data_IF_330342481631
#
_entry.id   IF_330342481631
#
_cell.length_a   1.000
_cell.length_b   1.000
_cell.length_c   1.000
_cell.angle_alpha   90.00
_cell.angle_beta   90.00
_cell.angle_gamma   90.00
#
_symmetry.space_group_name_H-M   'P 1'
#
loop_
_entity.id
_entity.type
_entity.pdbx_description
1 polymer ?
#
# COMPACT_ATOMS: atom_id res chain seq x y z
N UNK A 1 25.90 2.59 8.66
CA UNK A 1 26.79 1.04 7.70
C UNK A 1 27.97 0.44 8.08
N UNK A 2 29.33 1.70 8.39
CA UNK A 2 30.43 1.27 9.16
C UNK A 2 30.47 1.28 10.12
N UNK A 3 29.45 1.15 10.94
CA UNK A 3 29.73 0.65 12.66
C UNK A 3 29.38 -0.84 12.28
N UNK A 4 28.24 -1.21 11.25
CA UNK A 4 28.00 -2.68 11.41
C UNK A 4 29.49 -3.53 10.97
N UNK A 5 30.07 -2.93 9.81
CA UNK A 5 31.15 -3.36 9.48
C UNK A 5 32.33 -3.05 10.62
N UNK A 6 32.52 -1.98 11.39
CA UNK A 6 33.42 -1.72 12.83
C UNK A 6 33.23 -3.15 13.81
N UNK A 7 31.86 -3.40 13.77
CA UNK A 7 31.65 -4.71 14.66
C UNK A 7 31.91 -6.36 13.70
N UNK A 8 32.44 -6.33 12.54
CA UNK A 8 33.11 -7.82 11.91
C UNK A 8 31.70 -8.04 11.63
N UNK A 9 30.58 -7.66 11.03
CA UNK A 9 29.31 -8.70 11.32
C UNK A 9 29.60 -8.88 9.71
N UNK A 10 29.25 -10.49 9.57
CA UNK A 10 28.70 -11.19 8.35
C UNK A 10 27.53 -10.38 7.46
N UNK A 11 28.41 -10.76 5.88
CA UNK A 11 26.85 -9.44 5.04
C UNK A 11 25.65 -10.12 5.57
N UNK A 12 25.20 -11.04 5.62
CA UNK A 12 23.85 -11.70 5.94
C UNK A 12 23.64 -11.32 7.44
N UNK A 13 24.57 -11.17 8.65
CA UNK A 13 24.08 -10.48 9.40
C UNK A 13 23.60 -8.73 9.38
N UNK A 14 24.62 -7.98 8.78
CA UNK A 14 24.10 -6.76 7.77
C UNK A 14 22.59 -6.55 7.54
N UNK A 15 22.69 -7.48 6.39
CA UNK A 15 21.49 -7.08 5.54
C UNK A 15 20.11 -7.23 6.48
N UNK A 16 20.34 -8.50 7.43
CA UNK A 16 19.37 -8.92 7.91
C UNK A 16 18.96 -8.20 9.67
N UNK A 17 20.02 -8.18 10.17
CA UNK A 17 20.02 -7.13 11.22
C UNK A 17 19.99 -5.55 11.01
N UNK A 18 20.55 -5.17 10.02
CA UNK A 18 21.11 -3.62 9.85
C UNK A 18 19.95 -3.28 9.13
N UNK A 19 20.03 -3.40 7.46
CA UNK A 19 19.33 -3.11 6.17
C UNK A 19 18.20 -3.28 6.24
N UNK A 20 17.58 -4.15 6.51
CA UNK A 20 16.30 -4.84 6.38
C UNK A 20 15.65 -4.02 7.28
N UNK A 21 15.67 -4.04 8.33
CA UNK A 21 15.18 -3.00 9.49
C UNK A 21 14.94 -1.52 9.09
N UNK A 22 16.03 -0.78 8.49
CA UNK A 22 16.33 0.21 8.21
C UNK A 22 15.47 0.59 7.27
N UNK A 23 15.64 -0.59 6.38
CA UNK A 23 15.42 -0.23 4.84
C UNK A 23 13.24 -0.34 4.88
N UNK A 24 12.88 -1.32 5.99
CA UNK A 24 11.26 -1.40 5.84
C UNK A 24 10.48 -0.15 5.92
N UNK A 25 10.87 0.77 6.53
CA UNK A 25 9.97 1.81 6.41
C UNK A 25 9.81 2.27 4.89
N UNK A 26 10.42 2.30 3.76
CA UNK A 26 10.84 2.95 2.61
C UNK A 26 9.80 1.61 1.61
N UNK A 27 10.09 0.50 2.31
CA UNK A 27 9.77 -0.72 1.48
C UNK A 27 8.12 -0.45 1.99
N UNK A 28 7.61 -0.18 3.06
CA UNK A 28 5.83 -0.09 3.27
C UNK A 28 5.68 1.14 2.74
N UNK A 29 6.43 2.19 2.27
CA UNK A 29 5.73 3.27 1.11
C UNK A 29 5.65 2.89 -0.15
N UNK A 30 6.31 1.74 -0.27
CA UNK A 30 6.56 1.58 -1.77
C UNK A 30 5.63 0.45 -1.92
N UNK A 31 5.12 -0.24 -1.00
CA UNK A 31 3.74 -1.28 -1.28
C UNK A 31 2.39 -0.63 -0.98
N UNK A 32 2.38 1.09 -0.44
CA UNK A 32 1.20 1.84 0.00
C UNK A 32 0.71 2.49 -1.60
N UNK A 33 2.24 2.59 -1.89
CA UNK A 33 2.21 3.11 -3.71
C UNK A 33 1.63 2.42 -4.72
N UNK A 34 2.35 0.88 -4.70
CA UNK A 34 1.51 -0.16 -5.38
C UNK A 34 0.39 -0.60 -5.54
N UNK A 35 -0.25 -0.17 -4.33
CA UNK A 35 -1.66 -0.48 -4.18
C UNK A 35 -2.49 0.60 -4.79
N UNK A 36 -1.99 1.77 -4.53
CA UNK A 36 -2.80 2.86 -4.66
C UNK A 36 -2.90 2.59 -6.82
N UNK A 37 -1.77 2.50 -7.24
CA UNK A 37 -1.26 2.59 -8.35
C UNK A 37 -2.41 1.15 -9.11
N UNK A 38 -2.56 0.19 -8.38
CA UNK A 38 -3.36 -1.13 -8.88
C UNK A 38 -4.41 -0.73 -8.40
N UNK A 39 -4.99 -0.20 -7.26
CA UNK A 39 -6.73 0.32 -7.27
C UNK A 39 -7.14 1.35 -8.46
N UNK A 40 -6.02 2.78 -9.03
CA UNK A 40 -6.53 3.10 -10.19
C UNK A 40 -6.42 2.71 -11.46
N UNK A 41 -5.75 1.50 -11.57
CA UNK A 41 -6.18 0.23 -12.78
C UNK A 41 -7.00 -0.25 -13.14
N UNK A 42 -8.24 -0.39 -11.74
CA UNK A 42 -9.13 -1.14 -11.99
C UNK A 42 -10.06 -1.03 -12.67
N UNK A 43 -10.28 0.55 -13.34
CA UNK A 43 -11.21 1.21 -14.23
C UNK A 43 -10.75 0.66 -15.85
N UNK A 44 -9.11 1.02 -15.96
CA UNK A 44 -8.87 0.33 -17.17
C UNK A 44 -9.30 -1.13 -17.81
N UNK A 45 -8.95 -1.89 -16.49
CA UNK A 45 -8.86 -3.37 -16.42
C UNK A 45 -10.47 -3.88 -16.99
N UNK A 46 -11.65 -2.82 -16.51
CA UNK A 46 -12.86 -3.01 -17.09
C UNK A 46 -13.23 -2.46 -17.90
N UNK A 47 -12.67 -1.95 -19.11
CA UNK A 47 -12.57 -1.40 -20.40
C UNK A 47 -12.72 -2.50 -21.12
N UNK A 48 -11.59 -3.34 -20.67
CA UNK A 48 -10.82 -4.66 -21.83
C UNK A 48 -11.46 -6.00 -21.09
N UNK A 49 -12.93 -5.81 -20.67
CA UNK A 49 -13.69 -6.61 -20.02
C UNK A 49 -13.35 -7.79 -19.19
N UNK A 50 -12.53 -7.17 -18.10
CA UNK A 50 -12.09 -7.98 -16.82
C UNK A 50 -13.25 -7.80 -15.85
N UNK A 51 -13.45 -9.05 -15.40
CA UNK A 51 -14.56 -9.30 -14.15
C UNK A 51 -14.45 -8.49 -13.19
N UNK A 52 -14.94 -7.72 -12.47
CA UNK A 52 -14.56 -6.85 -11.22
C UNK A 52 -15.62 -5.75 -11.27
N UNK A 53 -14.99 -5.02 -9.84
CA UNK A 53 -15.89 -3.72 -9.24
C UNK A 53 -15.77 -2.67 -10.65
N UNK A 54 -15.09 -2.69 -11.86
CA UNK A 54 -15.30 -1.58 -12.44
C UNK A 54 -16.36 -1.67 -13.90
N UNK A 55 -16.47 -2.76 -13.94
CA UNK A 55 -17.45 -3.08 -14.65
C UNK A 55 -18.59 -2.20 -14.87
N UNK A 56 -19.63 -2.06 -13.58
CA UNK A 56 -20.80 -1.33 -13.25
C UNK A 56 -20.96 -0.03 -13.72
N UNK A 57 -19.84 0.06 -12.95
CA UNK A 57 -19.01 2.04 -13.39
C UNK A 57 -19.09 2.18 -14.59
N UNK A 58 -18.23 0.88 -15.44
CA UNK A 58 -18.04 1.26 -17.02
C UNK A 58 -19.49 1.51 -17.73
N UNK A 59 -20.05 0.39 -17.19
CA UNK A 59 -21.52 0.15 -18.02
C UNK A 59 -22.64 1.42 -17.28
N UNK A 60 -22.56 1.95 -16.78
CA UNK A 60 -22.95 3.26 -16.14
C UNK A 60 -23.10 4.34 -16.92
N UNK A 61 -21.73 4.63 -17.14
CA UNK A 61 -20.97 6.02 -17.72
C UNK A 61 -21.87 5.39 -19.35
N UNK A 62 -21.78 4.22 -20.22
CA UNK A 62 -22.12 4.03 -21.76
C UNK A 62 -23.78 3.85 -21.76
N UNK A 63 -24.36 3.36 -20.47
CA UNK A 63 -25.79 4.13 -20.73
C UNK A 63 -26.31 5.07 -20.42
N UNK A 64 -25.52 5.69 -20.12
CA UNK A 64 -26.12 7.34 -19.83
C UNK A 64 -27.13 7.24 -17.95
N UNK A 65 -26.93 6.17 -17.36
CA UNK A 65 -27.10 5.82 -16.33
C UNK A 65 -26.23 6.88 -15.03
N UNK A 66 -26.17 7.95 -14.80
CA UNK A 66 -25.56 9.07 -14.03
C UNK A 66 -25.31 8.48 -12.43
N UNK A 67 -26.93 8.56 -12.28
CA UNK A 67 -27.44 8.52 -10.73
C UNK A 67 -26.51 6.88 -10.37
N UNK A 68 -26.53 5.91 -11.44
CA UNK A 68 -25.77 4.70 -11.18
C UNK A 68 -24.15 4.53 -11.10
N UNK A 69 -23.78 5.20 -11.68
CA UNK A 69 -22.59 5.60 -11.78
C UNK A 69 -21.88 6.33 -10.26
N UNK A 70 -22.51 6.95 -10.36
CA UNK A 70 -22.22 7.70 -8.91
C UNK A 70 -22.23 6.60 -7.82
N UNK A 71 -23.45 6.12 -7.35
CA UNK A 71 -23.23 5.05 -6.38
C UNK A 71 -22.09 4.17 -6.64
N UNK A 72 -21.79 3.43 -7.97
CA UNK A 72 -21.02 2.54 -7.89
C UNK A 72 -19.55 2.91 -8.32
N UNK A 73 -19.27 4.48 -8.27
CA UNK A 73 -17.97 4.99 -7.96
C UNK A 73 -17.82 4.96 -6.52
N UNK A 74 -18.36 5.43 -5.97
CA UNK A 74 -18.66 5.66 -4.18
C UNK A 74 -18.55 4.49 -3.55
N UNK A 75 -19.31 3.46 -4.15
CA UNK A 75 -18.54 2.23 -4.00
C UNK A 75 -17.25 2.19 -3.72
N UNK A 76 -16.63 2.33 -5.23
CA UNK A 76 -15.33 1.65 -4.90
C UNK A 76 -14.01 2.87 -4.27
N UNK A 77 -14.67 3.99 -4.23
CA UNK A 77 -13.94 4.77 -3.20
C UNK A 77 -14.08 4.76 -1.97
N UNK A 78 -15.01 3.63 -1.41
CA UNK A 78 -14.91 3.16 0.12
C UNK A 78 -14.02 2.10 0.27
N UNK A 79 -13.95 1.05 -0.70
CA UNK A 79 -13.26 0.55 -0.75
C UNK A 79 -11.79 0.89 -0.98
N UNK A 80 -11.59 1.85 -1.72
CA UNK A 80 -10.33 2.51 -1.68
C UNK A 80 -9.52 2.73 -0.66
N UNK A 81 -10.43 3.76 -0.08
CA UNK A 81 -10.10 4.33 1.48
C UNK A 81 -9.71 3.18 2.50
N UNK A 82 -10.75 2.23 2.28
CA UNK A 82 -10.74 0.48 3.38
C UNK A 82 -9.07 0.24 3.42
N UNK A 83 -9.13 0.12 2.07
CA UNK A 83 -7.55 -0.26 1.35
C UNK A 83 -6.34 0.29 2.10
N UNK A 84 -6.33 1.76 1.54
CA UNK A 84 -5.37 2.91 2.10
C UNK A 84 -5.20 2.70 3.45
N UNK A 85 -6.46 2.88 4.24
CA UNK A 85 -6.26 2.88 6.03
C UNK A 85 -5.98 1.23 6.63
N UNK A 86 -6.12 0.50 6.09
CA UNK A 86 -5.40 -0.66 6.49
C UNK A 86 -4.03 -0.97 6.07
N UNK A 87 -3.45 -0.40 4.78
CA UNK A 87 -2.09 -0.43 4.68
C UNK A 87 -1.30 0.64 5.82
N UNK A 88 -2.27 1.91 5.66
CA UNK A 88 -1.41 2.84 6.75
C UNK A 88 -1.23 2.22 7.65
N UNK A 89 -2.78 1.55 8.78
CA UNK A 89 -2.22 0.84 9.71
C UNK A 89 -1.16 -0.25 9.66
N UNK A 90 -1.00 -0.80 8.64
CA UNK A 90 0.15 -1.89 8.87
C UNK A 90 2.05 -0.99 9.00
N UNK A 91 1.58 -0.36 8.09
CA UNK A 91 2.54 0.86 8.15
C UNK A 91 3.44 1.33 9.28
N UNK A 92 2.14 2.11 9.61
CA UNK A 92 2.77 2.75 11.53
C UNK A 92 2.77 1.50 12.43
N UNK A 93 1.98 0.32 12.51
CA UNK A 93 2.44 -0.46 13.44
C UNK A 93 4.09 -1.15 13.61
N UNK A 94 4.37 -0.98 12.28
CA UNK A 94 5.86 -1.80 11.91
C UNK A 94 6.81 -0.69 12.42
N UNK A 95 6.34 0.74 12.33
CA UNK A 95 6.68 2.19 12.48
C UNK A 95 6.51 2.19 14.41
N UNK A 96 6.04 2.00 15.02
CA UNK A 96 5.66 2.27 16.53
C UNK A 96 6.30 0.98 16.86
N UNK A 97 7.07 0.12 16.86
CA UNK A 97 8.24 -0.57 16.88
C UNK A 97 9.31 -0.18 17.55
N UNK A 98 10.14 0.80 16.79
CA UNK A 98 10.84 1.61 16.50
C UNK A 98 11.10 2.92 17.88
N UNK A 99 10.37 3.47 18.09
CA UNK A 99 10.02 4.49 19.00
C UNK A 99 9.88 3.90 20.36
N UNK A 100 9.91 2.74 20.74
CA UNK A 100 9.57 2.53 21.91
C UNK A 100 10.78 1.98 22.25
N UNK A 101 12.14 2.44 22.13
CA UNK A 101 13.34 1.81 22.59
C UNK A 101 14.30 3.26 22.56
N UNK A 102 13.94 4.09 22.95
CA UNK A 102 14.89 5.89 22.84
C UNK A 102 14.76 6.35 23.79
N UNK A 103 14.29 6.07 24.99
CA UNK A 103 13.52 6.92 26.47
C UNK A 103 14.06 6.28 27.18
N UNK A 104 14.82 5.21 27.36
CA UNK A 104 14.74 4.50 28.89
C UNK A 104 16.39 3.71 28.90
N UNK A 105 17.39 5.01 28.76
CA UNK A 105 18.63 4.73 28.79
C UNK A 105 19.48 6.46 29.28
#
# INVERSE_FOLDING_TARGET
>A
MEAADAFGSTPWQKLTKVQLPMALPTIFAGINQTIMMALAMVIIAAMIGVKGLGQPVLQSIYNQYFTKGVLYGLAIVIVAIVFDRVSQSYGKRIQKHRSGKLIDD
#
